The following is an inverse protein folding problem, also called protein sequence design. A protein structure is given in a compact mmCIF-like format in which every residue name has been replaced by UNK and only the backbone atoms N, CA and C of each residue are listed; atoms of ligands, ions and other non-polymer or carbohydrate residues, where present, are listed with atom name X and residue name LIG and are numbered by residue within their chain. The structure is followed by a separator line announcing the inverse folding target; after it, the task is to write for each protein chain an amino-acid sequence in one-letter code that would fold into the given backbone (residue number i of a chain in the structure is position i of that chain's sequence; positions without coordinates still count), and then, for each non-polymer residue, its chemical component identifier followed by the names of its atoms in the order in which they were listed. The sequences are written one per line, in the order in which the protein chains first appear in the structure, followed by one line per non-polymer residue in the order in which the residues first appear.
data_IF_407185511682
#
_entry.id   IF_407185511682
#
_cell.length_a   1.000
_cell.length_b   1.000
_cell.length_c   1.000
_cell.angle_alpha   90.00
_cell.angle_beta   90.00
_cell.angle_gamma   90.00
#
_symmetry.space_group_name_H-M   'P 1'
#
loop_
_entity.id
_entity.type
_entity.pdbx_description
1 polymer ?
#
# COMPACT_ATOMS: atom_id res chain seq x y z
N UNK A 1 32.24 -18.85 12.96
CA UNK A 1 31.39 -19.48 12.17
C UNK A 1 30.18 -20.36 12.37
N UNK A 2 29.09 -19.21 11.99
CA UNK A 2 28.42 -19.13 10.96
C UNK A 2 27.24 -19.84 11.09
N UNK A 3 26.09 -19.20 10.49
CA UNK A 3 26.04 -18.36 9.42
C UNK A 3 25.22 -17.40 9.21
N UNK A 4 25.18 -16.39 8.27
CA UNK A 4 24.33 -15.22 8.31
C UNK A 4 23.35 -15.38 7.59
N UNK A 5 22.49 -16.01 7.51
CA UNK A 5 20.75 -15.78 6.47
C UNK A 5 20.50 -14.48 5.88
N UNK A 6 21.32 -14.12 4.91
CA UNK A 6 20.66 -13.17 4.34
C UNK A 6 19.73 -13.35 3.39
N UNK A 7 18.42 -12.91 3.94
CA UNK A 7 17.48 -12.68 3.50
C UNK A 7 17.56 -11.57 2.30
N UNK A 8 17.01 -12.33 1.24
CA UNK A 8 16.97 -11.20 0.28
C UNK A 8 15.50 -10.62 0.16
N UNK A 9 15.50 -8.88 0.31
CA UNK A 9 14.56 -8.25 0.17
C UNK A 9 14.29 -8.05 -1.32
N UNK A 10 13.03 -8.24 -1.64
CA UNK A 10 12.36 -8.33 -2.59
C UNK A 10 10.95 -8.57 -2.12
N UNK A 11 9.74 -7.94 -3.07
CA UNK A 11 8.29 -8.04 -3.59
C UNK A 11 7.55 -7.33 -2.25
N UNK A 12 8.04 -6.51 -1.10
CA UNK A 12 7.00 -6.14 -0.16
C UNK A 12 7.58 -4.66 0.15
N UNK A 13 6.89 -4.05 -0.70
CA UNK A 13 7.07 -2.59 -0.31
C UNK A 13 5.85 -2.54 0.77
N UNK A 14 5.09 -3.21 1.41
CA UNK A 14 3.52 -3.33 2.32
C UNK A 14 3.41 -3.94 3.27
N UNK A 15 4.77 -4.75 3.98
CA UNK A 15 4.94 -5.77 4.88
C UNK A 15 6.26 -5.49 5.65
N UNK A 16 6.21 -6.14 7.33
CA UNK A 16 7.72 -6.32 7.76
C UNK A 16 8.49 -7.24 7.30
N UNK A 17 9.84 -7.72 7.73
CA UNK A 17 10.28 -7.64 9.28
C UNK A 17 11.76 -7.62 9.50
N UNK A 18 12.73 -7.10 9.99
CA UNK A 18 12.16 -6.74 11.52
C UNK A 18 13.40 -4.97 11.54
N UNK A 19 14.50 -5.15 12.67
CA UNK A 19 14.17 -5.49 14.02
C UNK A 19 15.69 -4.49 14.90
N UNK A 20 16.04 -5.09 16.26
CA UNK A 20 17.03 -5.30 17.13
C UNK A 20 17.59 -4.00 17.99
N UNK A 21 17.57 -4.39 18.86
CA UNK A 21 18.00 -2.92 20.40
C UNK A 21 17.74 -1.72 19.95
N UNK A 22 16.71 -1.25 20.65
CA UNK A 22 16.40 0.15 21.53
C UNK A 22 17.18 0.82 22.01
N UNK A 23 16.54 2.33 22.48
CA UNK A 23 17.13 3.10 23.39
C UNK A 23 15.67 4.24 23.40
N UNK A 24 14.86 3.75 24.44
CA UNK A 24 13.60 4.94 25.16
C UNK A 24 13.83 6.36 25.05
N UNK A 25 12.88 7.12 24.19
CA UNK A 25 12.26 8.56 24.17
C UNK A 25 11.50 9.09 24.77
N UNK A 26 11.19 10.06 26.22
CA UNK A 26 10.78 10.45 26.74
C UNK A 26 10.56 12.01 25.76
N UNK A 27 9.33 12.19 25.32
CA UNK A 27 9.23 13.66 24.51
C UNK A 27 7.94 13.60 23.69
N UNK A 28 7.21 12.72 23.74
CA UNK A 28 5.57 13.20 22.77
C UNK A 28 4.58 12.94 23.80
N UNK A 29 3.74 14.10 23.74
CA UNK A 29 2.63 14.03 24.48
C UNK A 29 1.71 12.94 24.47
N UNK A 30 0.87 12.69 25.44
CA UNK A 30 -0.13 11.35 25.32
C UNK A 30 -0.89 11.57 23.29
N UNK A 31 -0.91 10.21 23.04
CA UNK A 31 -1.98 10.24 21.73
C UNK A 31 -3.34 10.73 21.96
N UNK A 32 -3.93 11.78 20.53
CA UNK A 32 -5.26 11.75 21.02
C UNK A 32 -6.22 11.22 21.44
N UNK A 33 -6.76 10.69 22.08
CA UNK A 33 -8.02 9.65 22.78
C UNK A 33 -8.86 9.52 21.30
N UNK A 34 -8.70 8.21 20.78
CA UNK A 34 -9.44 7.99 19.64
C UNK A 34 -10.62 8.23 19.57
N UNK A 35 -11.40 9.66 19.50
CA UNK A 35 -12.60 10.13 19.42
C UNK A 35 -13.05 9.18 18.64
N UNK A 36 -13.51 8.21 18.75
CA UNK A 36 -13.82 6.68 18.31
C UNK A 36 -15.10 7.20 16.69
N UNK A 37 -14.60 6.89 15.73
CA UNK A 37 -15.06 7.28 14.80
C UNK A 37 -16.58 7.38 14.47
N UNK A 38 -17.24 8.15 14.88
CA UNK A 38 -18.33 8.29 15.40
C UNK A 38 -19.58 7.46 14.21
N UNK A 39 -20.12 6.78 14.76
CA UNK A 39 -21.54 6.08 14.18
C UNK A 39 -21.01 4.73 12.71
N UNK A 40 -19.59 4.69 12.62
CA UNK A 40 -19.56 3.74 11.73
C UNK A 40 -19.23 1.75 12.24
N UNK A 41 -20.24 0.97 11.99
CA UNK A 41 -20.17 -0.20 12.49
C UNK A 41 -19.52 -0.73 10.93
N UNK A 42 -18.86 -2.25 11.36
CA UNK A 42 -18.04 -2.63 10.24
C UNK A 42 -16.91 -3.44 10.84
N UNK A 43 -16.28 -4.15 9.56
CA UNK A 43 -14.98 -5.21 10.22
C UNK A 43 -13.81 -3.70 9.82
N UNK A 44 -14.02 -2.96 9.21
CA UNK A 44 -12.84 -1.59 8.73
C UNK A 44 -12.46 -1.08 10.40
N UNK A 45 -13.80 0.03 10.45
CA UNK A 45 -14.08 0.80 11.75
C UNK A 45 -13.03 0.21 12.88
N UNK A 46 -13.82 -0.99 13.09
CA UNK A 46 -12.53 -2.14 14.39
C UNK A 46 -11.21 -2.10 13.89
N UNK A 47 -11.25 -2.65 12.95
CA UNK A 47 -9.32 -2.60 12.52
C UNK A 47 -8.76 -1.04 12.52
N UNK A 48 -9.52 -0.56 12.79
CA UNK A 48 -8.88 1.23 12.71
C UNK A 48 -8.95 1.38 13.94
N UNK A 49 -9.57 1.00 15.12
CA UNK A 49 -9.33 1.21 16.54
C UNK A 49 -8.47 0.20 17.19
N UNK A 50 -8.32 -1.26 16.33
CA UNK A 50 -7.25 -2.01 17.26
C UNK A 50 -5.75 -1.45 16.75
N UNK A 51 -5.54 -1.61 15.00
CA UNK A 51 -4.31 -0.65 14.83
C UNK A 51 -4.05 0.76 15.57
N UNK A 52 -5.00 1.89 15.93
CA UNK A 52 -4.79 2.94 16.80
C UNK A 52 -4.08 2.46 18.30
N UNK A 53 -4.82 1.52 18.70
CA UNK A 53 -4.66 0.83 19.98
C UNK A 53 -2.81 -0.10 19.77
N UNK A 54 -2.89 -0.72 19.02
CA UNK A 54 -1.40 -1.39 18.70
C UNK A 54 -0.10 -0.26 18.28
N UNK A 55 -0.99 0.87 17.38
CA UNK A 55 0.41 1.76 17.46
C UNK A 55 0.92 2.03 18.82
N UNK A 56 0.26 2.06 19.92
CA UNK A 56 1.04 2.93 21.26
C UNK A 56 2.06 1.73 21.84
N UNK A 57 1.81 0.85 21.59
CA UNK A 57 3.03 -0.42 21.81
C UNK A 57 3.78 -0.65 20.90
N UNK A 58 3.41 -0.12 19.46
CA UNK A 58 4.88 -0.04 18.74
C UNK A 58 6.16 1.38 18.98
N UNK A 59 5.29 2.03 19.34
CA UNK A 59 5.99 3.65 19.15
C UNK A 59 6.63 3.29 20.52
N UNK A 60 6.49 2.65 21.66
CA UNK A 60 7.28 2.02 22.94
C UNK A 60 8.47 0.58 22.34
N UNK A 61 7.86 0.37 21.47
CA UNK A 61 9.07 -1.09 21.01
C UNK A 61 10.47 -0.71 20.35
N UNK A 62 10.93 -1.31 20.28
CA UNK A 62 12.48 -1.13 19.56
C UNK A 62 12.69 -1.07 18.09
N UNK A 63 11.04 -1.10 17.58
CA UNK A 63 11.36 -0.46 16.04
C UNK A 63 11.96 0.31 15.35
N UNK A 64 12.84 0.34 14.43
CA UNK A 64 13.50 1.35 13.67
C UNK A 64 12.76 2.58 13.42
N UNK A 65 13.57 3.76 13.30
CA UNK A 65 12.43 4.92 12.76
C UNK A 65 11.50 4.56 11.96
N UNK A 66 12.27 4.09 10.52
CA UNK A 66 11.47 4.09 9.23
C UNK A 66 10.46 3.31 9.85
N UNK A 67 10.60 2.72 10.44
CA UNK A 67 9.23 1.45 10.23
C UNK A 67 8.28 2.06 11.10
N UNK A 68 8.65 2.62 11.83
CA UNK A 68 7.79 3.56 13.30
C UNK A 68 7.18 4.54 12.03
N UNK A 69 7.46 5.59 11.55
CA UNK A 69 7.47 6.03 10.43
C UNK A 69 6.23 5.97 9.57
N UNK A 70 6.37 4.48 8.74
CA UNK A 70 5.53 4.04 8.11
C UNK A 70 4.20 3.93 8.91
N UNK A 71 4.63 3.54 10.20
CA UNK A 71 3.38 2.59 10.50
C UNK A 71 2.27 4.01 11.07
N UNK A 72 2.90 5.12 11.56
CA UNK A 72 2.47 6.08 11.87
C UNK A 72 1.67 6.95 10.04
N UNK A 73 2.42 6.78 9.29
CA UNK A 73 1.59 7.61 8.01
C UNK A 73 1.13 6.44 7.36
N UNK A 74 0.75 5.55 7.43
CA UNK A 74 -0.33 4.29 6.87
C UNK A 74 -1.27 4.65 7.62
N UNK A 75 -1.35 4.71 9.37
CA UNK A 75 -2.67 4.58 10.10
C UNK A 75 -3.18 6.48 9.78
N UNK A 76 -2.46 7.55 9.68
CA UNK A 76 -2.82 8.49 9.07
C UNK A 76 -3.47 8.48 8.10
N UNK A 77 -2.90 7.87 6.85
CA UNK A 77 -3.93 7.45 5.35
C UNK A 77 -5.07 6.93 5.93
N UNK A 78 -5.51 6.25 6.78
CA UNK A 78 -6.70 5.15 6.76
C UNK A 78 -7.20 5.80 7.88
N UNK A 79 -6.82 6.42 8.93
CA UNK A 79 -8.27 7.46 9.60
C UNK A 79 -8.83 8.40 8.89
N UNK A 80 -8.11 8.73 7.65
CA UNK A 80 -8.11 10.16 7.27
C UNK A 80 -9.45 9.40 6.07
N UNK A 81 -9.13 8.16 5.48
CA UNK A 81 -10.29 7.55 4.89
C UNK A 81 -11.86 7.54 5.54
N UNK A 82 -11.25 7.18 7.27
CA UNK A 82 -12.16 7.01 7.47
C UNK A 82 -13.17 8.19 8.15
N UNK A 83 -12.93 9.34 8.23
CA UNK A 83 -12.78 11.09 7.92
C UNK A 83 -12.15 11.46 9.67
N UNK A 84 -11.36 10.84 10.16
CA UNK A 84 -10.43 10.92 11.63
C UNK A 84 -9.50 12.32 10.65
N UNK A 85 -10.11 13.28 10.70
CA UNK A 85 -8.98 14.51 10.20
C UNK A 85 -8.44 14.30 11.09
N UNK A 86 -8.46 14.78 12.19
CA UNK A 86 -7.69 15.58 13.55
C UNK A 86 -6.88 14.10 14.01
N UNK A 87 -6.89 13.25 14.20
CA UNK A 87 -5.95 12.25 14.41
C UNK A 87 -5.18 12.05 13.34
N UNK A 88 -5.75 12.04 12.29
CA UNK A 88 -4.88 11.47 10.66
C UNK A 88 -3.67 13.10 10.92
N UNK A 89 -4.17 14.41 10.87
CA UNK A 89 -3.58 15.32 11.11
C UNK A 89 -2.37 15.30 11.89
N UNK A 90 -2.48 14.78 13.01
CA UNK A 90 -1.86 14.50 14.51
C UNK A 90 -0.99 13.83 14.06
N UNK A 91 -0.80 12.35 13.48
CA UNK A 91 -0.16 11.30 13.03
C UNK A 91 0.36 11.41 12.26
N UNK A 92 0.12 12.81 10.68
CA UNK A 92 0.98 13.00 9.85
C UNK A 92 2.26 13.70 9.95
N UNK A 93 1.52 14.84 11.50
CA UNK A 93 3.22 15.75 11.86
C UNK A 93 3.80 14.81 12.76
N UNK A 94 3.32 13.64 13.72
CA UNK A 94 4.59 11.88 14.01
C UNK A 94 5.27 11.85 12.58
N UNK A 95 4.60 11.52 11.92
CA UNK A 95 5.36 10.64 10.57
C UNK A 95 6.73 11.78 10.24
N UNK A 96 6.21 12.87 10.05
CA UNK A 96 7.20 14.09 9.31
C UNK A 96 8.36 14.18 10.94
N UNK A 97 8.23 14.17 12.09
CA UNK A 97 9.16 14.46 12.95
C UNK A 97 10.17 12.89 13.03
N UNK A 98 8.73 11.80 13.03
CA UNK A 98 10.15 10.37 12.29
C UNK A 98 11.04 10.62 11.08
N UNK A 99 10.75 10.92 10.10
CA UNK A 99 11.54 11.20 9.26
C UNK A 99 12.75 12.19 9.84
N UNK A 100 12.56 13.38 10.32
CA UNK A 100 13.42 14.25 11.14
C UNK A 100 14.25 13.92 12.00
N UNK A 101 13.93 12.60 12.56
CA UNK A 101 15.18 12.90 14.08
C UNK A 101 16.55 12.39 13.36
N UNK A 102 16.86 12.44 14.17
CA UNK A 102 18.92 11.90 13.95
C UNK A 102 18.93 10.49 14.23
N UNK A 103 19.43 9.81 13.48
CA UNK A 103 19.65 8.17 13.43
C UNK A 103 20.08 7.80 12.22
N UNK A 104 20.18 6.40 11.78
CA UNK A 104 20.79 5.67 10.79
C UNK A 104 19.78 6.04 9.38
N UNK A 105 20.48 6.10 8.22
CA UNK A 105 19.89 5.87 6.83
C UNK A 105 18.63 5.10 7.00
N UNK A 106 17.90 5.82 5.85
CA UNK A 106 16.84 4.99 5.20
C UNK A 106 17.38 3.77 4.42
N UNK A 107 16.67 2.27 4.76
CA UNK A 107 17.06 0.79 4.41
C UNK A 107 16.14 1.75 2.67
N UNK A 108 17.20 0.71 1.70
CA UNK A 108 16.77 1.28 0.35
C UNK A 108 15.21 0.95 0.07
N UNK A 109 14.39 0.36 0.40
CA UNK A 109 13.30 0.01 0.02
C UNK A 109 12.40 0.78 1.09
N UNK A 110 12.22 1.21 1.90
CA UNK A 110 11.87 2.75 2.77
C UNK A 110 12.29 3.66 2.93
N UNK A 111 11.93 5.10 2.75
CA UNK A 111 12.69 6.51 3.37
C UNK A 111 11.84 7.31 2.96
N UNK A 112 12.05 8.75 3.40
CA UNK A 112 11.40 9.81 3.43
C UNK A 112 10.55 9.65 2.12
N UNK A 113 10.39 9.87 1.09
CA UNK A 113 9.59 9.76 -0.36
C UNK A 113 8.79 9.13 -0.32
N UNK A 114 8.81 7.71 -0.02
CA UNK A 114 7.98 6.87 -0.07
C UNK A 114 6.86 7.13 1.70
N UNK A 115 6.88 7.62 2.61
CA UNK A 115 6.33 8.34 3.78
C UNK A 115 6.00 9.21 3.30
N UNK A 116 6.67 10.44 2.73
CA UNK A 116 5.79 11.38 2.03
C UNK A 116 4.63 11.34 1.13
N UNK A 117 4.89 10.19 -0.21
CA UNK A 117 3.66 9.62 -0.55
C UNK A 117 2.68 9.41 0.09
N UNK A 118 2.73 8.61 1.22
CA UNK A 118 1.77 7.93 1.43
C UNK A 118 1.06 9.02 2.42
N UNK A 119 1.85 10.23 3.24
CA UNK A 119 1.05 11.15 3.77
C UNK A 119 0.32 11.77 2.57
N UNK A 120 1.06 11.98 1.52
CA UNK A 120 0.29 13.07 0.36
C UNK A 120 -1.51 12.28 0.27
N UNK A 121 -0.90 10.89 -0.13
CA UNK A 121 -2.32 10.44 -0.30
C UNK A 121 -2.98 10.90 1.23
N UNK A 122 -2.87 10.34 2.00
CA UNK A 122 -3.36 11.00 3.68
C UNK A 122 -3.93 12.23 3.56
N UNK A 123 -3.64 13.22 2.92
CA UNK A 123 -3.93 14.45 2.68
C UNK A 123 -5.24 14.58 1.51
N UNK A 124 -5.00 13.73 0.16
CA UNK A 124 -6.08 13.86 -0.37
C UNK A 124 -7.57 13.08 0.03
N UNK A 125 -7.41 12.27 1.03
CA UNK A 125 -8.33 11.47 1.70
C UNK A 125 -9.15 12.37 2.34
N UNK A 126 -8.21 13.29 3.40
CA UNK A 126 -9.31 14.85 3.89
C UNK A 126 -9.25 15.72 3.23
N UNK A 127 -9.48 15.43 1.92
CA UNK A 127 -9.95 16.40 0.65
C UNK A 127 -9.03 17.91 0.62
N UNK A 128 -7.91 17.63 1.47
CA UNK A 128 -6.85 18.66 1.05
C UNK A 128 -5.64 18.38 0.56
N UNK A 129 -6.26 18.87 -1.17
CA UNK A 129 -5.26 18.48 -2.43
C UNK A 129 -4.17 19.50 -1.78
N UNK A 130 -3.84 21.05 -1.48
CA UNK A 130 -2.81 21.63 -1.65
C UNK A 130 -1.86 21.17 -0.44
N UNK A 131 -2.39 20.27 0.44
CA UNK A 131 -1.22 20.25 1.07
C UNK A 131 -0.63 18.48 0.60
N UNK A 132 -1.42 17.60 -0.14
CA UNK A 132 -0.97 16.63 -0.56
C UNK A 132 0.04 17.07 -2.25
N UNK A 133 -0.18 18.50 -2.60
CA UNK A 133 0.58 18.29 -3.31
C UNK A 133 2.29 19.15 -3.14
N UNK A 134 1.67 20.07 -1.94
CA UNK A 134 3.29 19.85 -0.97
C UNK A 134 3.98 18.44 -0.50
N UNK A 135 3.33 17.56 0.05
CA UNK A 135 3.68 16.42 0.65
C UNK A 135 4.55 15.67 -0.44
N UNK A 136 3.92 16.14 -1.64
CA UNK A 136 4.66 15.31 -2.99
C UNK A 136 5.42 16.01 -3.77
N UNK A 137 5.94 16.91 -3.60
CA UNK A 137 7.02 17.84 -3.41
C UNK A 137 8.37 17.37 -2.95
N UNK A 138 7.58 16.99 -1.52
CA UNK A 138 8.61 17.08 -0.43
C UNK A 138 8.90 15.44 -0.78
N UNK A 139 7.84 14.57 -1.19
CA UNK A 139 8.53 12.93 -1.52
C UNK A 139 9.63 12.99 -3.14
N UNK A 140 8.97 14.21 -3.74
CA UNK A 140 10.27 14.11 -5.28
C UNK A 140 11.65 14.90 -5.08
N UNK A 141 11.72 15.96 -3.33
CA UNK A 141 12.80 16.70 -3.20
C UNK A 141 13.87 14.88 -3.01
N UNK A 142 12.89 13.88 -2.26
CA UNK A 142 13.68 13.10 -1.67
C UNK A 142 13.86 11.84 -2.57
N UNK A 143 13.51 11.61 -3.35
CA UNK A 143 13.43 11.38 -4.98
C UNK A 143 14.97 11.26 -5.29
N UNK A 144 15.52 12.64 -5.50
CA UNK A 144 17.15 12.68 -5.72
C UNK A 144 17.94 12.14 -5.47
N UNK A 145 18.10 11.50 -4.06
CA UNK A 145 18.80 10.46 -3.61
C UNK A 145 18.72 9.25 -3.83
N UNK A 146 17.36 8.82 -3.87
CA UNK A 146 17.07 7.14 -4.21
C UNK A 146 17.57 7.08 -5.53
N UNK A 147 18.71 5.99 -4.90
CA UNK A 147 19.20 4.68 -6.74
C UNK A 147 18.70 3.31 -6.59
N UNK A 148 17.64 2.94 -5.37
CA UNK A 148 17.49 1.50 -5.74
C UNK A 148 16.13 1.19 -6.64
N UNK A 149 16.41 0.91 -7.89
CA UNK A 149 15.46 0.81 -9.04
C UNK A 149 13.94 0.47 -8.72
N UNK A 150 13.64 -0.49 -7.95
CA UNK A 150 12.30 -1.15 -7.61
C UNK A 150 11.82 0.09 -6.81
N UNK A 151 12.51 0.80 -5.54
CA UNK A 151 11.65 1.66 -4.81
C UNK A 151 11.66 3.40 -5.43
N UNK A 152 12.20 3.72 -7.07
CA UNK A 152 12.09 4.74 -7.87
C UNK A 152 11.05 4.25 -8.25
N UNK A 153 10.67 3.18 -9.15
CA UNK A 153 9.69 2.85 -10.34
C UNK A 153 8.15 2.78 -9.08
N UNK A 154 8.10 2.30 -8.21
CA UNK A 154 7.07 2.42 -7.79
C UNK A 154 6.85 3.42 -6.61
N UNK A 155 7.87 4.14 -6.31
CA UNK A 155 7.19 5.68 -5.54
C UNK A 155 6.69 6.28 -6.77
N UNK A 156 7.86 6.49 -7.88
CA UNK A 156 7.16 7.17 -9.02
C UNK A 156 6.03 7.19 -9.55
N UNK A 157 5.71 5.67 -9.61
CA UNK A 157 4.05 5.08 -10.01
C UNK A 157 3.08 5.86 -9.20
N UNK A 158 3.14 5.46 -7.94
CA UNK A 158 2.33 5.93 -6.50
C UNK A 158 2.25 7.46 -6.50
N UNK A 159 2.95 8.17 -6.83
CA UNK A 159 3.52 9.64 -6.94
C UNK A 159 2.40 10.27 -8.04
N UNK A 160 2.69 9.33 -9.55
CA UNK A 160 1.86 9.59 -10.65
C UNK A 160 -0.07 9.37 -10.44
N UNK A 161 -0.13 7.93 -9.73
CA UNK A 161 -1.52 8.09 -9.23
C UNK A 161 -2.30 8.94 -7.91
N UNK A 162 -1.46 9.55 -7.28
CA UNK A 162 -2.02 10.50 -6.23
C UNK A 162 -2.07 12.11 -7.04
N UNK A 163 -1.08 12.60 -7.91
CA UNK A 163 -1.09 14.00 -8.48
C UNK A 163 -2.07 13.50 -10.00
N UNK A 164 -2.84 12.44 -10.25
CA UNK A 164 -3.68 12.34 -11.09
C UNK A 164 -5.52 12.56 -10.40
N UNK A 165 -5.16 12.48 -8.86
CA UNK A 165 -6.45 12.84 -7.87
C UNK A 165 -6.12 14.13 -7.65
N UNK A 166 -4.75 14.36 -7.54
CA UNK A 166 -4.61 16.35 -7.05
C UNK A 166 -4.54 17.31 -7.72
N UNK A 167 -4.27 16.64 -9.21
CA UNK A 167 -4.07 17.93 -10.00
C UNK A 167 -3.94 16.90 -11.36
N UNK A 168 -4.76 16.25 -11.67
CA UNK A 168 -5.12 15.78 -12.96
C UNK A 168 -3.81 15.61 -14.18
N UNK A 169 -4.27 15.60 -15.20
CA UNK A 169 -3.52 15.27 -16.04
C UNK A 169 -1.60 16.26 -15.84
N UNK A 170 -1.41 17.41 -15.45
CA UNK A 170 -0.53 18.32 -15.95
C UNK A 170 0.74 17.83 -15.17
N UNK A 171 0.07 17.69 -13.39
CA UNK A 171 0.70 17.07 -12.57
C UNK A 171 1.49 15.59 -12.28
N UNK A 172 0.32 14.90 -13.10
CA UNK A 172 0.43 13.64 -13.18
C UNK A 172 1.34 12.99 -14.11
N UNK A 173 1.14 13.92 -15.48
CA UNK A 173 1.60 12.89 -16.42
C UNK A 173 3.41 13.07 -16.53
N UNK A 174 4.28 13.99 -16.41
CA UNK A 174 5.81 13.91 -15.77
C UNK A 174 5.87 12.99 -14.75
N UNK A 175 5.82 12.50 -14.15
CA UNK A 175 5.75 11.36 -12.95
C UNK A 175 5.38 10.30 -13.63
N UNK A 176 4.36 9.86 -14.21
CA UNK A 176 4.31 8.64 -15.32
C UNK A 176 4.84 8.78 -16.25
N UNK A 177 5.31 9.24 -17.00
CA UNK A 177 6.37 9.31 -17.51
C UNK A 177 8.07 8.83 -17.04
N UNK A 178 8.37 9.62 -15.87
CA UNK A 178 9.23 8.92 -15.23
C UNK A 178 9.46 7.46 -14.59
N UNK A 179 7.67 6.91 -13.84
CA UNK A 179 7.63 6.18 -13.38
C UNK A 179 7.76 4.97 -14.58
N UNK A 180 7.39 5.52 -15.99
CA UNK A 180 7.25 4.40 -16.99
C UNK A 180 9.04 3.70 -17.59
N UNK A 181 10.22 5.34 -17.32
CA UNK A 181 11.32 5.05 -17.39
C UNK A 181 12.11 4.42 -16.54
N UNK A 182 12.05 4.39 -15.38
CA UNK A 182 12.26 3.73 -14.25
C UNK A 182 11.88 2.42 -14.35
N UNK A 183 10.74 1.64 -14.55
CA UNK A 183 9.88 0.44 -14.56
C UNK A 183 10.52 0.24 -15.98
N UNK A 184 10.88 0.81 -16.65
CA UNK A 184 11.23 -0.17 -17.92
C UNK A 184 12.72 -0.69 -17.70
N UNK A 185 13.36 -0.41 -16.37
CA UNK A 185 14.78 -0.73 -16.33
C UNK A 185 14.75 -2.31 -16.01
N UNK A 186 13.46 -2.30 -15.08
CA UNK A 186 13.62 -3.39 -14.08
C UNK A 186 13.22 -5.03 -14.34
N UNK A 187 13.58 -5.99 -14.36
CA UNK A 187 13.32 -7.22 -14.55
C UNK A 187 12.13 -7.44 -14.47
N UNK A 188 11.18 -8.57 -15.29
CA UNK A 188 10.17 -8.86 -15.06
C UNK A 188 9.60 -9.68 -14.12
N UNK A 189 8.97 -9.27 -12.98
CA UNK A 189 8.66 -9.93 -11.92
C UNK A 189 7.65 -8.86 -11.24
N UNK A 190 7.78 -9.20 -9.59
CA UNK A 190 6.46 -8.55 -8.60
C UNK A 190 6.21 -6.86 -9.10
N UNK A 191 7.86 -6.58 -8.65
CA UNK A 191 8.43 -5.29 -8.79
C UNK A 191 7.81 -4.30 -9.83
N UNK A 192 8.31 -4.84 -10.69
CA UNK A 192 7.38 -4.08 -12.43
C UNK A 192 6.05 -4.11 -12.46
N UNK A 193 5.53 -5.16 -12.12
CA UNK A 193 4.07 -5.78 -12.07
C UNK A 193 3.24 -4.76 -11.19
N UNK A 194 3.96 -4.45 -10.09
CA UNK A 194 3.04 -3.31 -9.18
C UNK A 194 3.00 -1.84 -9.73
N UNK A 195 4.26 -1.80 -10.70
CA UNK A 195 4.69 -0.50 -10.76
C UNK A 195 3.73 -0.57 -12.14
N UNK A 196 3.91 -0.85 -12.92
CA UNK A 196 3.23 -0.98 -14.57
C UNK A 196 1.48 -0.79 -13.66
N UNK A 197 1.27 -1.93 -12.93
CA UNK A 197 -0.64 -1.32 -12.54
C UNK A 197 -0.61 -0.38 -12.03
N UNK A 198 -0.01 0.42 -11.17
CA UNK A 198 -0.20 1.74 -10.62
C UNK A 198 -0.25 2.97 -11.83
N UNK A 199 0.34 2.83 -12.73
CA UNK A 199 1.01 3.60 -13.93
C UNK A 199 -0.59 3.41 -14.60
N UNK A 200 -1.40 2.10 -15.38
CA UNK A 200 -1.97 2.15 -15.21
C UNK A 200 -3.37 2.45 -14.83
N UNK A 201 -3.71 2.25 -13.31
CA UNK A 201 -4.31 3.12 -12.71
C UNK A 201 -4.52 4.32 -13.34
N UNK A 202 -3.36 5.24 -12.92
CA UNK A 202 -3.11 6.52 -13.08
C UNK A 202 -4.12 7.16 -14.49
N UNK A 203 -3.35 6.10 -15.62
CA UNK A 203 -3.80 6.28 -16.94
C UNK A 203 -5.16 6.47 -16.96
N UNK A 204 -5.92 5.09 -16.46
CA UNK A 204 -7.15 5.13 -16.41
C UNK A 204 -8.03 6.35 -15.62
N UNK A 205 -7.76 6.68 -14.53
CA UNK A 205 -8.21 7.90 -13.50
C UNK A 205 -7.94 9.08 -14.91
N UNK A 206 -6.94 9.13 -15.46
CA UNK A 206 -6.85 10.32 -16.75
C UNK A 206 -8.08 10.49 -18.13
N UNK A 207 -8.55 9.06 -17.79
CA UNK A 207 -9.15 8.94 -19.28
C UNK A 207 -8.05 8.62 -20.47
N UNK A 208 -6.93 8.37 -20.16
CA UNK A 208 -5.98 8.49 -21.22
C UNK A 208 -5.68 6.81 -21.14
N UNK A 209 -6.53 6.29 -22.17
CA UNK A 209 -6.99 5.19 -22.93
C UNK A 209 -5.95 4.27 -23.49
N UNK A 210 -5.40 5.16 -24.19
CA UNK A 210 -4.03 4.98 -25.02
C UNK A 210 -3.16 4.40 -24.45
N UNK A 211 -2.74 5.25 -23.40
CA UNK A 211 -1.39 5.11 -22.65
C UNK A 211 -1.51 3.77 -21.85
N UNK A 212 -2.67 3.72 -21.45
CA UNK A 212 -3.45 2.35 -20.46
C UNK A 212 -3.33 1.35 -21.07
N UNK A 213 -3.91 1.35 -22.43
CA UNK A 213 -3.49 0.01 -23.64
C UNK A 213 -2.11 -0.43 -23.33
N UNK A 214 -1.41 0.49 -23.95
CA UNK A 214 0.10 0.08 -23.84
C UNK A 214 1.07 -0.54 -22.53
N UNK A 215 0.09 0.26 -21.20
CA UNK A 215 0.76 -0.20 -20.21
C UNK A 215 0.49 -1.66 -19.81
N UNK A 216 -0.51 -1.34 -19.76
CA UNK A 216 -1.78 -3.35 -19.82
C UNK A 216 -0.77 -4.22 -21.00
N UNK A 217 -0.11 -3.65 -22.26
CA UNK A 217 0.43 -4.93 -23.09
C UNK A 217 1.91 -5.21 -22.45
N UNK A 218 2.99 -4.11 -22.27
CA UNK A 218 3.98 -4.65 -20.57
C UNK A 218 3.31 -5.47 -19.85
N UNK A 219 2.49 -4.44 -18.91
CA UNK A 219 2.13 -5.46 -17.92
C UNK A 219 1.79 -7.07 -18.02
N UNK A 220 0.89 -7.45 -18.98
CA UNK A 220 0.52 -8.50 -19.81
C UNK A 220 1.75 -9.20 -19.94
N UNK A 221 3.21 -9.34 -20.56
CA UNK A 221 4.38 -9.23 -20.77
C UNK A 221 5.15 -9.78 -19.56
N UNK A 222 4.82 -8.66 -18.79
CA UNK A 222 6.24 -9.03 -17.37
C UNK A 222 5.15 -10.24 -16.44
N UNK A 223 4.07 -10.41 -16.69
CA UNK A 223 2.87 -11.64 -16.15
C UNK A 223 3.49 -13.04 -16.51
N UNK A 224 3.22 -12.77 -17.53
CA UNK A 224 4.37 -14.51 -18.34
C UNK A 224 5.47 -14.63 -17.46
N UNK A 225 6.42 -13.79 -16.99
CA UNK A 225 7.85 -14.32 -16.11
C UNK A 225 7.70 -15.20 -14.77
N UNK A 226 5.72 -14.78 -14.08
CA UNK A 226 6.04 -15.34 -12.46
C UNK A 226 5.38 -17.32 -13.08
N UNK A 227 6.16 -17.38 -12.18
CA UNK A 227 5.70 -19.16 -12.06
C UNK A 227 5.04 -19.83 -10.75
N UNK A 228 5.35 -18.81 -9.44
CA UNK A 228 5.18 -19.42 -8.22
C UNK A 228 3.36 -18.98 -7.93
N UNK A 229 2.71 -19.61 -7.68
CA UNK A 229 1.21 -19.42 -7.08
C UNK A 229 0.99 -18.23 -6.45
N UNK A 230 1.99 -17.90 -5.45
CA UNK A 230 1.79 -16.55 -4.46
C UNK A 230 1.87 -15.50 -5.10
N UNK A 231 3.19 -15.45 -6.27
CA UNK A 231 3.37 -14.31 -6.93
C UNK A 231 2.22 -14.36 -8.00
N UNK A 232 2.06 -15.11 -8.41
CA UNK A 232 1.04 -14.94 -9.07
C UNK A 232 -0.52 -14.67 -8.76
N UNK A 233 -0.54 -14.63 -7.72
CA UNK A 233 -2.13 -14.31 -6.87
C UNK A 233 -1.55 -12.53 -6.42
N UNK A 234 -0.85 -12.23 -6.13
CA UNK A 234 -0.37 -10.79 -5.81
C UNK A 234 -0.50 -10.37 -7.11
N UNK A 235 0.49 -10.96 -8.25
CA UNK A 235 0.40 -10.03 -9.41
C UNK A 235 -0.74 -9.68 -10.32
N UNK A 236 -1.39 -11.19 -10.65
CA UNK A 236 -3.31 -10.90 -11.28
C UNK A 236 -3.71 -10.00 -10.69
N UNK A 237 -4.00 -10.15 -8.87
CA UNK A 237 -4.73 -8.91 -8.68
C UNK A 237 -4.31 -7.38 -8.46
N UNK A 238 -3.12 -6.97 -8.56
CA UNK A 238 -2.75 -6.24 -9.77
C UNK A 238 -3.18 -5.53 -10.88
N UNK A 239 -3.07 -6.91 -11.38
CA UNK A 239 -3.37 -6.69 -12.85
C UNK A 239 -5.18 -6.23 -13.25
N UNK A 240 -5.70 -6.93 -12.33
CA UNK A 240 -6.94 -6.82 -12.50
C UNK A 240 -7.43 -5.84 -11.67
N UNK A 241 -7.10 -4.99 -11.19
CA UNK A 241 -7.15 -3.20 -10.78
C UNK A 241 -6.75 -2.45 -11.63
N UNK A 242 -5.89 -2.96 -12.53
CA UNK A 242 -5.25 -2.22 -13.50
C UNK A 242 -6.22 -1.77 -14.53
N UNK A 243 -6.68 -3.40 -15.06
CA UNK A 243 -7.87 -3.51 -16.25
C UNK A 243 -9.21 -3.08 -15.79
N UNK A 244 -9.58 -3.19 -14.23
CA UNK A 244 -10.58 -2.55 -14.22
C UNK A 244 -10.37 -0.87 -14.22
N UNK A 245 -9.57 0.03 -13.89
CA UNK A 245 -9.30 1.43 -14.33
C UNK A 245 -9.34 1.76 -15.56
N UNK A 246 -8.57 1.17 -16.09
CA UNK A 246 -8.90 1.21 -17.90
C UNK A 246 -10.07 0.59 -18.53
N UNK A 247 -11.10 0.20 -17.87
CA UNK A 247 -12.05 -0.35 -17.97
C UNK A 247 -12.35 -1.08 -18.71
N UNK A 248 -11.18 -2.21 -18.91
CA UNK A 248 -11.45 -3.07 -19.93
C UNK A 248 -11.98 -4.60 -18.53
N UNK A 249 -13.10 -4.06 -18.71
CA UNK A 249 -13.97 -5.06 -17.65
C UNK A 249 -13.74 -6.65 -17.44
N UNK A 250 -13.15 -7.22 -18.86
CA UNK A 250 -12.99 -8.62 -19.22
C UNK A 250 -11.88 -9.19 -18.79
N UNK A 251 -10.34 -8.42 -19.13
CA UNK A 251 -9.40 -8.59 -18.27
C UNK A 251 -9.66 -8.23 -17.50
N UNK A 252 -9.74 -7.54 -16.70
CA UNK A 252 -10.18 -7.28 -14.77
C UNK A 252 -10.72 -9.14 -14.48
N UNK A 253 -11.83 -9.20 -15.26
CA UNK A 253 -12.59 -10.62 -14.56
C UNK A 253 -11.67 -12.20 -14.84
N UNK A 254 -10.67 -12.24 -15.80
CA UNK A 254 -9.95 -12.92 -16.10
C UNK A 254 -8.65 -12.88 -14.83
N UNK A 255 -7.86 -11.95 -14.76
CA UNK A 255 -7.13 -11.70 -13.40
C UNK A 255 -8.16 -11.64 -12.25
N UNK A 256 -8.80 -11.58 -11.74
CA UNK A 256 -9.53 -11.94 -10.59
C UNK A 256 -9.40 -13.17 -10.41
N UNK A 257 -10.04 -14.13 -11.64
CA UNK A 257 -9.68 -15.37 -11.04
C UNK A 257 -9.11 -15.93 -11.28
N UNK A 258 -7.85 -15.62 -11.66
CA UNK A 258 -6.55 -16.27 -11.79
C UNK A 258 -5.97 -15.38 -10.38
N UNK A 259 -6.26 -14.54 -10.23
CA UNK A 259 -5.50 -14.36 -8.67
C UNK A 259 -6.02 -15.53 -7.44
N UNK A 260 -7.20 -15.30 -7.58
CA UNK A 260 -7.92 -16.53 -6.97
C UNK A 260 -7.65 -17.83 -6.94
N UNK A 261 -7.81 -18.24 -7.84
CA UNK A 261 -7.15 -19.82 -8.25
C UNK A 261 -5.65 -20.00 -7.99
N UNK A 262 -4.62 -19.13 -8.17
CA UNK A 262 -3.20 -19.09 -7.43
C UNK A 262 -3.17 -18.70 -6.27
N UNK A 263 -4.36 -18.42 -5.48
CA UNK A 263 -4.18 -18.08 -4.29
C UNK A 263 -4.61 -19.53 -3.33
N UNK A 264 -5.74 -19.75 -3.43
CA UNK A 264 -6.47 -21.40 -2.95
C UNK A 264 -5.07 -22.29 -3.60
N UNK A 265 -4.21 -22.70 -4.57
CA UNK A 265 -3.41 -23.19 -4.95
C UNK A 265 -2.03 -23.37 -3.91
N UNK A 266 -1.48 -21.98 -3.67
CA UNK A 266 -0.03 -21.29 -2.92
C UNK A 266 -0.68 -21.65 -1.29
N UNK A 267 -2.05 -21.48 -0.81
CA UNK A 267 -2.23 -21.86 0.59
C UNK A 267 -2.56 -23.29 0.54
N UNK A 268 -3.41 -23.79 0.11
CA UNK A 268 -3.44 -25.32 0.37
C UNK A 268 -2.10 -26.12 0.26
N UNK A 269 -1.06 -25.41 -0.98
CA UNK A 269 0.12 -26.23 -0.51
C UNK A 269 0.97 -25.46 0.41
N UNK A 270 0.69 -25.13 1.44
CA UNK A 270 1.34 -23.89 2.23
C UNK A 270 2.53 -23.25 1.80
N UNK A 271 2.57 -22.66 0.95
CA UNK A 271 3.61 -21.97 0.14
C UNK A 271 3.46 -20.65 0.65
N UNK A 272 2.20 -19.79 0.24
CA UNK A 272 2.38 -18.38 0.64
C UNK A 272 1.77 -18.05 2.34
N UNK A 273 3.11 -17.09 2.83
CA UNK A 273 3.22 -16.73 4.11
C UNK A 273 2.30 -16.03 4.70
N UNK A 274 1.61 -15.81 5.97
CA UNK A 274 0.22 -15.21 6.53
C UNK A 274 -0.10 -13.58 5.74
N UNK A 275 1.22 -13.00 5.83
CA UNK A 275 1.33 -12.38 5.53
C UNK A 275 0.67 -11.44 3.96
N UNK A 276 1.79 -12.42 3.39
CA UNK A 276 1.27 -12.19 2.05
C UNK A 276 -0.43 -12.57 1.27
N UNK A 277 -0.35 -13.67 2.78
CA UNK A 277 -2.40 -14.14 2.07
C UNK A 277 -3.16 -12.40 2.55
N UNK A 278 -2.92 -11.71 3.54
CA UNK A 278 -3.53 -10.87 4.01
C UNK A 278 -3.52 -9.71 3.29
N UNK A 279 -2.35 -9.68 2.85
CA UNK A 279 -2.13 -8.76 1.48
C UNK A 279 -2.72 -9.21 -0.05
N UNK A 280 -2.41 -10.25 -0.18
CA UNK A 280 -3.49 -11.03 -1.26
C UNK A 280 -4.58 -11.00 -1.39
N UNK A 281 -5.10 -11.31 -0.22
CA UNK A 281 -7.35 -11.23 0.23
C UNK A 281 -7.36 -9.61 0.41
N UNK A 282 -6.25 -8.42 0.63
CA UNK A 282 -6.86 -6.92 0.95
C UNK A 282 -6.93 -6.92 -0.83
N UNK A 283 -5.71 -7.17 -1.98
CA UNK A 283 -6.27 -6.81 -3.30
C UNK A 283 -6.94 -7.15 -4.29
N UNK A 284 -7.35 -8.65 -3.72
CA UNK A 284 -8.12 -9.25 -4.08
C UNK A 284 -9.90 -8.78 -4.19
N UNK A 285 -10.13 -8.59 -2.74
CA UNK A 285 -11.31 -7.92 -2.27
C UNK A 285 -11.81 -6.36 -3.41
N UNK A 286 -10.22 -5.67 -3.31
CA UNK A 286 -10.55 -4.56 -3.77
C UNK A 286 -10.49 -4.70 -6.06
N UNK A 287 -10.06 -6.00 -6.30
CA UNK A 287 -10.40 -5.99 -7.70
C UNK A 287 -12.09 -6.70 -7.80
N UNK A 288 -12.17 -7.27 -6.80
CA UNK A 288 -13.67 -7.90 -7.07
C UNK A 288 -14.65 -6.47 -6.78
N UNK A 289 -14.40 -5.64 -5.84
CA UNK A 289 -15.57 -4.66 -5.81
C UNK A 289 -15.20 -3.48 -7.06
N UNK A 290 -13.67 -3.21 -7.69
CA UNK A 290 -13.66 -2.66 -9.02
C UNK A 290 -14.55 -2.86 -9.94
N UNK A 291 -14.70 -4.49 -10.22
CA UNK A 291 -15.07 -5.34 -11.28
C UNK A 291 -16.69 -5.39 -11.20
N UNK A 292 -17.14 -4.92 -9.74
CA UNK A 292 -18.59 -4.65 -9.58
C UNK A 292 -19.16 -6.20 -8.44
N UNK A 293 -18.46 -6.73 -8.55
CA UNK A 293 -18.92 -8.17 -7.12
C UNK A 293 -18.69 -7.87 -5.75
N UNK A 294 -19.10 -7.06 -5.28
CA UNK A 294 -19.69 -6.64 -4.12
C UNK A 294 -19.61 -7.99 -2.95
N UNK A 295 -20.49 -8.72 -3.85
CA UNK A 295 -21.03 -10.06 -2.53
C UNK A 295 -19.35 -10.85 -2.53
N UNK A 296 -18.74 -11.23 -3.73
CA UNK A 296 -17.46 -11.78 -3.32
C UNK A 296 -16.49 -11.02 -2.98
N UNK A 297 -16.09 -9.88 -2.99
CA UNK A 297 -15.51 -8.67 -2.18
C UNK A 297 -16.14 -8.72 -0.72
N UNK A 298 -17.68 -8.62 0.00
CA UNK A 298 -17.41 -8.71 1.39
C UNK A 298 -17.36 -10.28 1.42
N UNK A 299 -17.10 -11.64 0.84
CA UNK A 299 -16.56 -12.87 1.23
C UNK A 299 -15.37 -12.70 1.68
N UNK A 300 -14.50 -12.34 0.50
CA UNK A 300 -12.77 -12.27 0.62
C UNK A 300 -12.48 -11.26 1.61
N UNK A 301 -13.32 -9.80 1.97
CA UNK A 301 -12.95 -9.14 3.48
C UNK A 301 -12.85 -10.37 4.70
N UNK A 302 -14.41 -11.01 4.87
CA UNK A 302 -14.11 -11.79 6.08
C UNK A 302 -13.21 -13.07 5.46
N UNK A 303 -12.91 -13.75 4.98
CA UNK A 303 -11.66 -14.26 5.03
C UNK A 303 -10.23 -13.44 5.30
N UNK A 304 -10.09 -12.26 4.66
CA UNK A 304 -8.79 -11.59 5.41
C UNK A 304 -9.18 -11.35 6.73
N UNK A 305 -9.62 -11.07 7.55
CA UNK A 305 -10.13 -11.08 9.14
C UNK A 305 -9.61 -12.21 9.61
N UNK A 306 -10.17 -13.49 8.79
CA UNK A 306 -9.91 -14.23 9.72
C UNK A 306 -8.37 -15.61 9.83
N UNK A 307 -8.07 -15.02 8.59
CA UNK A 307 -6.57 -15.02 8.04
C UNK A 307 -5.78 -13.82 9.47
N UNK A 308 -6.00 -12.74 9.44
CA UNK A 308 -5.44 -11.84 10.11
C UNK A 308 -5.40 -12.13 11.47
N UNK A 309 -6.41 -12.99 12.21
CA UNK A 309 -6.37 -12.79 13.49
C UNK A 309 -5.47 -14.04 13.80
N UNK A 310 -5.22 -15.33 13.12
CA UNK A 310 -3.82 -15.79 13.52
C UNK A 310 -2.61 -15.30 13.13
N UNK A 311 -2.48 -14.02 12.87
CA UNK A 311 -1.02 -13.38 12.70
C UNK A 311 -0.88 -13.01 14.46
N UNK A 312 0.36 -13.19 14.67
CA UNK A 312 0.81 -12.89 16.01
C UNK A 312 2.06 -12.05 16.58
N UNK A 313 2.96 -11.65 15.19
CA UNK A 313 3.75 -10.87 15.35
C UNK A 313 2.71 -9.21 15.59
N UNK A 314 3.27 -8.74 15.99
CA UNK A 314 2.62 -7.08 16.07
C UNK A 314 2.62 -6.07 15.10
N UNK A 315 3.87 -5.85 14.54
CA UNK A 315 3.82 -5.20 13.25
C UNK A 315 3.49 -5.44 12.02
N UNK A 316 3.34 -6.88 11.98
CA UNK A 316 2.74 -7.48 10.45
C UNK A 316 1.16 -8.09 10.85
N UNK A 317 0.59 -7.80 12.34
CA UNK A 317 -0.52 -7.98 11.98
C UNK A 317 -1.52 -6.05 12.50
N UNK A 318 -0.07 -5.50 12.79
CA UNK A 318 -1.16 -4.21 12.79
C UNK A 318 -0.78 -3.66 10.96
N UNK A 319 0.10 -3.98 10.56
CA UNK A 319 0.18 -3.59 8.86
C UNK A 319 -1.28 -4.56 8.16
N UNK A 320 -1.60 -5.73 8.58
CA UNK A 320 -3.06 -6.39 7.88
C UNK A 320 -4.28 -5.82 8.69
N UNK A 321 -4.30 -5.18 9.64
CA UNK A 321 -5.02 -4.44 10.64
C UNK A 321 -5.48 -3.24 9.35
N UNK A 322 -4.65 -2.39 9.37
CA UNK A 322 -4.80 -1.29 8.09
C UNK A 322 -4.81 -1.98 6.80
N UNK A 323 -4.48 -2.81 5.96
CA UNK A 323 -5.09 -3.89 5.30
C UNK A 323 -6.64 -3.78 4.99
N UNK A 324 -6.75 -4.65 6.35
CA UNK A 324 -8.54 -5.14 6.53
C UNK A 324 -9.06 -3.45 6.34
N UNK A 325 -9.10 -2.69 7.30
CA UNK A 325 -9.38 -1.42 7.17
C UNK A 325 -9.61 -0.67 5.65
N UNK A 326 -8.49 -0.36 5.19
CA UNK A 326 -8.21 -0.03 3.51
C UNK A 326 -8.86 -0.77 2.18
N UNK A 327 -9.03 -2.23 2.66
CA UNK A 327 -9.85 -2.78 1.71
C UNK A 327 -11.54 -3.03 1.93
N UNK A 328 -11.66 -3.15 3.81
CA UNK A 328 -13.00 -3.03 3.90
C UNK A 328 -13.71 -1.87 3.94
N UNK A 329 -13.51 -0.28 3.90
CA UNK A 329 -13.78 0.49 3.45
C UNK A 329 -14.26 0.81 1.53
N UNK A 330 -13.54 0.60 0.97
CA UNK A 330 -14.14 0.26 -0.42
C UNK A 330 -15.00 -0.55 -0.40
N UNK A 331 -15.26 -1.45 0.33
CA UNK A 331 -15.97 -2.89 0.22
C UNK A 331 -17.64 -2.11 0.88
N UNK A 332 -17.49 -1.30 1.93
CA UNK A 332 -18.77 -0.97 2.86
C UNK A 332 -19.40 0.68 2.52
N UNK A 333 -18.31 1.09 1.76
CA UNK A 333 -18.91 2.90 1.09
C UNK A 333 -19.96 2.42 0.84
N UNK A 334 -20.47 1.69 -0.21
CA UNK A 334 -21.22 1.76 -1.10
C UNK A 334 -22.70 0.70 -0.54
N UNK A 335 -22.80 0.97 0.44
CA UNK A 335 -24.35 0.70 1.08
C UNK A 335 -25.31 1.94 1.23
N UNK A 336 -24.82 3.33 0.44
CA UNK A 336 -25.30 4.54 1.07
C UNK A 336 -25.67 4.82 -0.37
#
# INVERSE_FOLDING_TARGET
MGFGVVRKAGGLLLAGVLGVAGVGISGITAPAQAQAVRGASGDGPEAVKTASTMLLDLKGSSLPRWWRALAVARLARTQARYGDEESARVLARDAVLLINEPGPAAPPALGPATIFAILSQAYLDMRDPQSSVQLANEALKAMQTVTDGPTRANTFSYLGLIMADASGVDGARPLLLQALRDTSTLPAGREQIAALALIAQAQGKLNDKASAADTLSALTSALAAISKPGDIALARAHAARAAAAAQDMNAARNHVREAIAAYDRSTQNNEMPMTERVAALGLIALAENEIGDKSTARQIVRTLKQTLATITEPYDKFQGLLTLADAGFEVEQQKR
#
